data_IF_275206952535
#
_entry.id   IF_275206952535
#
_cell.length_a   1.000
_cell.length_b   1.000
_cell.length_c   1.000
_cell.angle_alpha   90.00
_cell.angle_beta   90.00
_cell.angle_gamma   90.00
#
_symmetry.space_group_name_H-M   'P 1'
#
loop_
_entity.id
_entity.type
_entity.pdbx_description
1 polymer ?
#
# COMPACT_ATOMS: atom_id res chain seq x y z
N UNK A 1 -89.05 -80.85 -2.08
CA UNK A 1 -88.29 -79.41 -2.14
C UNK A 1 -87.24 -79.66 -3.39
N UNK A 2 -87.76 -78.63 -3.94
CA UNK A 2 -86.74 -78.40 -5.49
C UNK A 2 -85.81 -77.65 -5.19
N UNK A 3 -84.66 -78.16 -5.18
CA UNK A 3 -83.14 -77.55 -4.98
C UNK A 3 -82.92 -76.19 -5.94
N UNK A 4 -83.49 -74.95 -5.78
CA UNK A 4 -83.25 -73.54 -6.55
C UNK A 4 -82.17 -73.74 -7.53
N UNK A 5 -82.10 -73.59 -8.96
CA UNK A 5 -81.00 -74.01 -9.16
C UNK A 5 -79.66 -72.91 -9.45
N UNK A 6 -80.16 -71.87 -8.64
CA UNK A 6 -79.13 -70.85 -8.78
C UNK A 6 -78.34 -71.16 -6.90
N UNK A 7 -78.59 -72.24 -6.25
CA UNK A 7 -77.73 -72.61 -5.30
C UNK A 7 -77.53 -74.14 -5.38
N UNK A 8 -76.65 -74.19 -6.28
CA UNK A 8 -76.27 -75.74 -6.74
C UNK A 8 -74.48 -75.57 -6.48
N UNK A 9 -73.99 -75.50 -5.21
CA UNK A 9 -72.78 -75.29 -4.77
C UNK A 9 -71.48 -76.06 -5.34
N UNK A 10 -72.38 -76.94 -6.43
CA UNK A 10 -71.23 -78.27 -7.13
C UNK A 10 -70.50 -77.16 -8.34
N UNK A 11 -70.76 -75.91 -8.88
CA UNK A 11 -70.23 -75.56 -10.10
C UNK A 11 -69.07 -74.27 -9.77
N UNK A 12 -69.21 -73.94 -8.04
CA UNK A 12 -68.88 -73.24 -7.67
C UNK A 12 -67.09 -73.64 -6.85
N UNK A 13 -66.41 -74.44 -6.91
CA UNK A 13 -66.04 -74.69 -6.75
C UNK A 13 -64.74 -74.69 -7.65
N UNK A 14 -65.11 -75.31 -9.13
CA UNK A 14 -64.45 -74.65 -10.26
C UNK A 14 -64.06 -73.26 -10.23
N UNK A 15 -65.07 -72.35 -9.86
CA UNK A 15 -64.62 -70.91 -10.07
C UNK A 15 -63.52 -70.45 -9.00
N UNK A 16 -63.73 -70.88 -8.50
CA UNK A 16 -62.61 -70.67 -7.02
C UNK A 16 -61.24 -71.26 -7.45
N UNK A 17 -61.17 -72.39 -8.32
CA UNK A 17 -59.62 -72.79 -8.42
C UNK A 17 -59.52 -71.71 -9.85
N UNK A 18 -60.43 -71.38 -10.72
CA UNK A 18 -60.07 -70.71 -11.87
C UNK A 18 -59.67 -69.12 -11.37
N UNK A 19 -60.32 -68.68 -10.18
CA UNK A 19 -59.99 -67.18 -9.45
C UNK A 19 -58.43 -67.46 -9.25
N UNK A 20 -58.30 -68.49 -8.30
CA UNK A 20 -56.66 -68.74 -7.46
C UNK A 20 -55.70 -68.63 -8.72
N UNK A 21 -55.92 -69.21 -10.05
CA UNK A 21 -54.98 -68.93 -10.75
C UNK A 21 -55.04 -68.15 -11.72
N UNK A 22 -56.20 -67.04 -11.72
CA UNK A 22 -56.19 -66.17 -12.36
C UNK A 22 -55.29 -64.80 -11.34
N UNK A 23 -55.70 -64.84 -10.11
CA UNK A 23 -55.42 -63.91 -8.68
C UNK A 23 -53.66 -64.25 -8.70
N UNK A 24 -52.90 -65.59 -9.12
CA UNK A 24 -51.85 -66.23 -8.75
C UNK A 24 -50.81 -65.46 -9.97
N UNK A 25 -51.66 -65.23 -11.55
CA UNK A 25 -51.08 -65.17 -12.66
C UNK A 25 -50.97 -63.52 -12.60
N UNK A 26 -52.16 -62.40 -12.01
CA UNK A 26 -51.84 -61.54 -11.71
C UNK A 26 -50.42 -61.01 -10.95
N UNK A 27 -50.72 -61.66 -9.77
CA UNK A 27 -49.77 -61.40 -8.82
C UNK A 27 -47.85 -61.25 -9.18
N UNK A 28 -47.80 -62.72 -9.90
CA UNK A 28 -47.13 -62.65 -10.75
C UNK A 28 -46.43 -61.78 -11.63
N UNK A 29 -47.56 -61.40 -12.17
CA UNK A 29 -47.41 -59.74 -13.43
C UNK A 29 -47.05 -58.62 -12.34
N UNK A 30 -47.84 -58.45 -11.30
CA UNK A 30 -47.30 -57.42 -10.49
C UNK A 30 -45.74 -57.63 -9.87
N UNK A 31 -45.41 -58.35 -9.53
CA UNK A 31 -43.87 -58.93 -9.10
C UNK A 31 -43.00 -58.33 -9.89
N UNK A 32 -43.22 -58.58 -11.31
CA UNK A 32 -41.91 -58.14 -12.13
C UNK A 32 -42.02 -56.63 -12.64
N UNK A 33 -43.43 -55.89 -12.14
CA UNK A 33 -43.40 -54.56 -13.07
C UNK A 33 -43.07 -53.48 -11.74
N UNK A 34 -43.57 -54.15 -10.60
CA UNK A 34 -43.28 -53.27 -8.73
C UNK A 34 -41.67 -53.06 -8.94
N UNK A 35 -40.79 -53.50 -9.39
CA UNK A 35 -38.89 -53.87 -9.25
C UNK A 35 -38.66 -52.70 -10.18
N UNK A 36 -39.26 -52.34 -11.22
CA UNK A 36 -39.03 -51.62 -12.12
C UNK A 36 -39.79 -50.20 -12.10
N UNK A 37 -40.80 -49.88 -11.11
CA UNK A 37 -41.11 -48.66 -11.16
C UNK A 37 -40.23 -48.55 -9.80
N UNK A 38 -39.53 -49.41 -8.70
CA UNK A 38 -38.86 -48.89 -7.54
C UNK A 38 -37.70 -48.73 -8.15
N UNK A 39 -37.24 -49.04 -9.49
CA UNK A 39 -35.84 -48.88 -9.88
C UNK A 39 -35.73 -46.89 -10.38
N UNK A 40 -37.12 -47.04 -11.09
CA UNK A 40 -36.87 -45.35 -11.63
C UNK A 40 -37.10 -44.12 -10.68
N UNK A 41 -37.70 -44.76 -9.53
CA UNK A 41 -37.68 -43.62 -8.53
C UNK A 41 -36.48 -43.90 -7.68
N UNK A 42 -35.59 -44.71 -7.56
CA UNK A 42 -34.74 -44.78 -6.99
C UNK A 42 -33.74 -43.86 -7.89
N UNK A 43 -33.54 -43.97 -8.86
CA UNK A 43 -32.58 -43.35 -10.29
C UNK A 43 -32.46 -41.96 -9.92
N UNK A 44 -34.18 -41.15 -9.80
CA UNK A 44 -34.64 -39.76 -9.66
C UNK A 44 -33.64 -39.51 -8.66
N UNK A 45 -34.19 -39.97 -7.04
CA UNK A 45 -33.79 -39.58 -5.93
C UNK A 45 -32.07 -39.48 -5.70
N UNK A 46 -31.38 -40.81 -6.74
CA UNK A 46 -29.66 -41.25 -7.00
C UNK A 46 -29.55 -39.48 -7.40
N UNK A 47 -30.07 -39.23 -8.43
CA UNK A 47 -29.25 -38.21 -9.39
C UNK A 47 -29.90 -36.82 -8.48
N UNK A 48 -30.92 -36.64 -8.48
CA UNK A 48 -31.17 -35.45 -7.69
C UNK A 48 -30.07 -34.86 -6.43
N UNK A 49 -29.80 -36.39 -5.59
CA UNK A 49 -28.97 -36.23 -4.08
C UNK A 49 -27.65 -36.37 -4.94
N UNK A 50 -27.20 -36.95 -5.96
CA UNK A 50 -25.86 -36.77 -6.71
C UNK A 50 -25.57 -34.95 -6.94
N UNK A 51 -26.23 -34.70 -7.85
CA UNK A 51 -26.46 -33.02 -8.31
C UNK A 51 -26.31 -32.08 -6.82
N UNK A 52 -27.19 -32.77 -6.03
CA UNK A 52 -26.99 -31.86 -4.85
C UNK A 52 -25.80 -31.81 -4.14
N UNK A 53 -25.30 -32.85 -3.78
CA UNK A 53 -23.21 -33.12 -3.93
C UNK A 53 -22.76 -32.64 -3.87
N UNK A 54 -22.89 -32.82 -5.63
CA UNK A 54 -22.03 -31.73 -6.49
C UNK A 54 -22.09 -30.65 -6.33
N UNK A 55 -22.53 -29.47 -6.06
CA UNK A 55 -23.20 -28.28 -5.90
C UNK A 55 -22.68 -28.45 -4.57
N UNK A 56 -22.99 -28.92 -3.44
CA UNK A 56 -22.39 -28.47 -2.64
C UNK A 56 -20.61 -28.55 -2.16
N UNK A 57 -20.02 -29.51 -2.68
CA UNK A 57 -18.64 -29.73 -3.02
C UNK A 57 -18.07 -28.61 -3.85
N UNK A 58 -18.91 -28.07 -4.58
CA UNK A 58 -18.44 -26.85 -5.91
C UNK A 58 -18.24 -25.73 -4.94
N UNK A 59 -19.26 -25.64 -4.06
CA UNK A 59 -19.16 -24.19 -3.02
C UNK A 59 -18.51 -24.31 -2.18
N UNK A 60 -18.31 -25.54 -1.49
CA UNK A 60 -16.87 -25.74 -0.38
C UNK A 60 -15.62 -25.58 -0.99
N UNK A 61 -15.56 -26.12 -2.38
CA UNK A 61 -14.17 -25.76 -3.10
C UNK A 61 -14.02 -24.30 -3.50
N UNK A 62 -15.03 -23.33 -3.83
CA UNK A 62 -14.72 -22.10 -3.85
C UNK A 62 -14.84 -21.66 -2.55
N UNK A 63 -15.63 -21.77 -1.67
CA UNK A 63 -15.20 -20.89 -0.40
C UNK A 63 -13.46 -21.36 -0.04
N UNK A 64 -13.45 -22.40 0.02
CA UNK A 64 -11.57 -23.09 0.32
C UNK A 64 -11.19 -21.81 -0.69
N UNK A 65 -10.77 -21.69 -2.06
CA UNK A 65 -10.24 -20.75 -3.09
C UNK A 65 -10.47 -19.41 -2.48
N UNK A 66 -11.63 -18.90 -2.13
CA UNK A 66 -11.89 -17.31 -1.99
C UNK A 66 -11.25 -17.31 -0.43
N UNK A 67 -11.12 -17.75 0.54
CA UNK A 67 -10.27 -17.77 1.62
C UNK A 67 -8.97 -18.11 1.51
N UNK A 68 -8.39 -18.82 0.55
CA UNK A 68 -7.04 -18.73 0.25
C UNK A 68 -6.90 -17.28 -0.39
N UNK A 69 -7.52 -16.93 -1.04
CA UNK A 69 -6.92 -15.80 -1.70
C UNK A 69 -7.54 -14.50 -0.66
N UNK A 70 -8.32 -14.28 0.02
CA UNK A 70 -8.33 -13.40 1.09
C UNK A 70 -6.98 -13.27 1.59
N UNK A 71 -6.50 -14.63 2.08
CA UNK A 71 -5.43 -14.33 2.79
C UNK A 71 -4.33 -13.82 2.43
N UNK A 72 -4.10 -14.27 1.02
CA UNK A 72 -3.51 -14.11 -0.13
C UNK A 72 -2.93 -12.35 -0.26
N UNK A 73 -4.32 -11.91 -0.19
CA UNK A 73 -4.39 -10.50 -0.26
C UNK A 73 -4.03 -9.88 1.12
N UNK A 74 -4.57 -10.22 2.27
CA UNK A 74 -4.15 -9.81 3.24
C UNK A 74 -2.81 -9.92 3.51
N UNK A 75 -1.76 -10.89 3.46
CA UNK A 75 -0.45 -11.13 3.61
C UNK A 75 0.25 -10.09 2.23
N UNK A 76 -0.32 -9.74 1.21
CA UNK A 76 0.18 -8.89 -0.18
C UNK A 76 0.17 -7.49 0.54
N UNK A 77 -1.12 -7.02 0.98
CA UNK A 77 -1.08 -5.61 1.93
C UNK A 77 0.00 -5.52 2.90
N UNK A 78 0.09 -6.74 3.88
CA UNK A 78 0.87 -6.43 4.95
C UNK A 78 2.27 -6.23 4.74
N UNK A 79 2.81 -6.77 3.68
CA UNK A 79 4.13 -6.64 3.05
C UNK A 79 3.85 -5.60 2.25
N UNK A 80 3.36 -5.29 1.50
CA UNK A 80 3.56 -3.56 0.73
C UNK A 80 3.64 -2.15 1.80
N UNK A 81 2.89 -2.60 3.08
CA UNK A 81 3.12 -1.89 4.22
C UNK A 81 4.18 -1.94 4.61
N UNK A 82 4.69 -2.96 5.00
CA UNK A 82 5.94 -2.93 5.63
C UNK A 82 6.78 -2.33 4.67
N UNK A 83 7.23 -2.63 3.58
CA UNK A 83 7.81 -2.12 2.21
C UNK A 83 7.94 -0.66 2.35
N UNK A 84 6.69 -0.39 2.69
CA UNK A 84 6.21 1.41 2.17
C UNK A 84 7.21 1.76 3.50
N UNK A 85 6.86 1.41 4.17
CA UNK A 85 7.36 1.83 6.35
C UNK A 85 9.22 1.78 5.85
N UNK A 86 9.43 0.97 5.80
CA UNK A 86 10.96 0.42 5.39
C UNK A 86 11.40 1.51 4.45
N UNK A 87 10.84 1.70 3.22
CA UNK A 87 11.73 2.86 2.25
C UNK A 87 11.54 3.87 2.68
N UNK A 88 10.60 4.31 3.87
CA UNK A 88 9.90 5.58 4.35
C UNK A 88 11.02 5.99 5.10
N UNK A 89 11.65 4.71 5.92
CA UNK A 89 12.49 4.94 6.85
C UNK A 89 13.96 5.32 6.50
N UNK A 90 14.32 4.40 5.55
CA UNK A 90 15.71 4.80 4.95
C UNK A 90 15.42 6.38 3.75
N UNK A 91 14.67 6.49 3.32
CA UNK A 91 14.41 7.92 3.04
C UNK A 91 14.54 8.92 3.77
N UNK A 92 14.15 8.64 5.05
CA UNK A 92 13.96 9.69 5.84
C UNK A 92 15.96 9.81 6.87
N UNK A 93 16.14 8.76 6.83
CA UNK A 93 17.56 8.33 6.80
C UNK A 93 18.71 9.37 5.75
N UNK A 94 18.32 9.13 4.89
CA UNK A 94 19.09 9.46 4.11
C UNK A 94 19.05 10.82 3.62
N UNK A 95 17.54 11.76 4.12
CA UNK A 95 17.21 13.08 3.99
C UNK A 95 18.37 13.51 5.02
N UNK A 96 17.82 13.04 6.61
CA UNK A 96 18.81 13.40 7.65
C UNK A 96 20.51 13.89 7.19
N UNK A 97 21.33 12.31 6.72
CA UNK A 97 22.47 12.69 6.23
C UNK A 97 22.77 13.61 4.91
N UNK A 98 21.82 14.06 4.25
CA UNK A 98 21.99 14.94 3.30
C UNK A 98 21.98 16.11 3.80
N UNK A 99 21.02 16.50 4.78
CA UNK A 99 20.52 17.76 5.50
C UNK A 99 22.14 18.30 6.15
N UNK A 100 23.05 17.28 7.37
CA UNK A 100 23.59 17.44 7.68
C UNK A 100 24.90 17.49 6.73
N UNK A 101 25.09 16.95 5.45
CA UNK A 101 26.31 17.21 4.85
C UNK A 101 25.51 18.79 4.05
N UNK A 102 24.92 19.43 3.67
CA UNK A 102 24.68 20.43 3.36
C UNK A 102 24.68 21.65 4.26
N UNK A 103 24.37 21.40 5.84
CA UNK A 103 24.83 22.13 6.91
C UNK A 103 26.18 22.37 7.03
N UNK A 104 26.89 21.28 7.15
CA UNK A 104 28.40 21.56 7.23
C UNK A 104 29.20 22.45 6.31
N UNK A 105 28.58 22.10 4.75
CA UNK A 105 28.65 23.23 3.64
C UNK A 105 28.45 24.34 3.69
N UNK A 106 27.12 24.24 3.91
CA UNK A 106 27.18 25.89 4.07
C UNK A 106 27.73 26.61 5.55
N UNK A 107 28.19 25.97 6.37
CA UNK A 107 28.66 26.70 7.42
C UNK A 107 30.10 26.83 7.18
N UNK A 108 30.66 26.43 6.53
CA UNK A 108 32.17 26.37 5.55
C UNK A 108 32.19 27.38 4.90
N UNK A 109 31.05 27.54 4.11
CA UNK A 109 30.50 28.66 3.13
C UNK A 109 30.65 29.93 4.06
N UNK A 110 29.88 29.77 4.93
CA UNK A 110 29.76 30.98 5.92
C UNK A 110 30.56 31.36 6.83
N UNK A 111 31.75 30.65 6.96
CA UNK A 111 33.14 31.08 7.49
C UNK A 111 33.73 31.44 6.29
N UNK A 112 33.98 31.21 5.23
CA UNK A 112 35.18 31.65 4.12
C UNK A 112 34.64 33.02 3.88
N UNK A 113 33.40 33.21 3.42
CA UNK A 113 32.26 34.36 3.11
C UNK A 113 32.43 35.48 4.77
N UNK A 114 32.63 35.17 5.76
CA UNK A 114 33.22 35.94 6.74
C UNK A 114 34.15 36.47 6.84
N UNK A 115 34.86 35.23 6.57
CA UNK A 115 36.78 35.84 6.52
C UNK A 115 36.75 37.07 5.36
N UNK A 116 36.41 36.71 4.08
CA UNK A 116 36.34 37.61 3.03
C UNK A 116 35.56 39.29 3.24
N UNK A 117 34.54 38.68 4.13
CA UNK A 117 33.94 40.41 4.30
C UNK A 117 35.10 41.17 5.46
N UNK A 118 35.18 40.85 6.23
CA UNK A 118 36.69 41.27 7.59
C UNK A 118 37.69 41.70 6.39
N UNK A 119 38.09 40.70 5.27
CA UNK A 119 39.66 41.44 4.86
C UNK A 119 38.59 42.73 3.71
N UNK A 120 37.84 42.69 3.44
CA UNK A 120 37.26 43.19 2.25
C UNK A 120 37.23 45.08 3.36
N UNK A 121 36.88 44.92 4.41
CA UNK A 121 35.97 46.00 5.75
C UNK A 121 37.70 46.66 5.79
N UNK A 122 38.80 45.60 6.40
CA UNK A 122 39.68 46.26 6.75
C UNK A 122 40.40 47.37 5.39
N UNK A 123 40.30 46.37 4.05
CA UNK A 123 40.90 46.73 3.00
C UNK A 123 40.15 48.00 2.54
N UNK A 124 38.57 48.54 2.78
CA UNK A 124 38.17 49.38 2.56
C UNK A 124 38.31 50.60 3.65
N UNK A 125 38.53 49.87 5.18
CA UNK A 125 38.94 51.11 5.73
C UNK A 125 40.77 51.77 5.70
N UNK A 126 41.36 50.89 5.09
CA UNK A 126 42.60 51.23 4.71
C UNK A 126 42.67 52.18 3.93
N UNK A 127 41.64 52.35 2.66
CA UNK A 127 41.40 52.77 1.24
C UNK A 127 41.50 53.91 1.67
N UNK A 128 40.16 54.52 2.60
CA UNK A 128 39.45 55.30 2.98
C UNK A 128 40.23 56.15 4.25
N UNK A 129 41.23 55.76 4.67
CA UNK A 129 41.71 56.18 5.68
C UNK A 129 43.12 56.90 4.24
N UNK A 130 43.66 56.59 3.60
CA UNK A 130 44.15 56.93 2.46
C UNK A 130 44.02 58.06 1.87
N UNK A 131 42.60 58.15 1.32
CA UNK A 131 41.80 58.95 0.55
C UNK A 131 41.91 60.35 1.39
N UNK A 132 41.44 59.86 2.59
CA UNK A 132 41.60 61.22 3.93
C UNK A 132 42.35 62.03 3.98
N UNK A 133 43.80 61.17 3.88
CA UNK A 133 44.92 61.65 4.18
C UNK A 133 45.27 62.57 3.01
N UNK A 134 45.28 62.20 1.65
CA UNK A 134 45.34 62.51 0.84
C UNK A 134 44.80 63.68 0.13
N UNK A 135 42.99 63.68 0.13
CA UNK A 135 42.22 65.17 0.27
C UNK A 135 42.54 66.30 1.45
N UNK A 136 43.03 65.36 2.71
CA UNK A 136 43.82 66.18 3.39
C UNK A 136 45.11 67.31 3.14
N UNK A 137 45.73 66.37 2.78
CA UNK A 137 47.03 67.10 2.15
C UNK A 137 46.80 67.70 0.63
N UNK A 138 45.94 67.97 0.10
CA UNK A 138 45.33 68.45 -1.09
C UNK A 138 44.94 69.82 -0.89
N UNK A 139 44.06 69.76 0.58
CA UNK A 139 43.85 71.25 1.07
C UNK A 139 44.58 71.94 1.83
N UNK A 140 45.79 71.20 2.68
CA UNK A 140 46.70 71.74 3.35
C UNK A 140 47.72 72.90 2.47
N UNK A 141 47.64 71.86 1.43
CA UNK A 141 49.02 72.35 0.11
C UNK A 141 48.12 73.85 -0.45
N UNK A 142 47.02 73.35 -0.62
CA UNK A 142 46.15 75.01 -1.47
C UNK A 142 45.79 75.85 -0.41
N UNK A 143 46.05 75.53 1.14
CA UNK A 143 45.82 76.60 1.83
C UNK A 143 47.40 77.43 2.22
N UNK A 144 48.23 76.44 2.29
CA UNK A 144 49.66 77.12 2.72
C UNK A 144 50.97 77.34 1.51
N UNK A 145 50.65 77.19 0.01
CA UNK A 145 51.62 77.80 -1.03
C UNK A 145 53.14 76.90 -1.03
N UNK A 146 53.12 76.13 -0.08
CA UNK A 146 54.74 75.72 -0.21
C UNK A 146 54.73 74.13 0.30
N UNK A 147 55.54 73.18 -0.58
CA UNK A 147 55.79 71.64 -0.28
C UNK A 147 56.68 71.87 0.49
N UNK A 148 56.45 71.06 1.66
CA UNK A 148 57.33 70.05 2.13
C UNK A 148 57.39 69.58 3.54
N UNK A 149 57.60 68.03 3.65
CA UNK A 149 58.01 67.05 4.68
C UNK A 149 56.70 66.85 5.51
N UNK A 150 55.66 67.18 5.61
CA UNK A 150 54.48 66.71 6.45
C UNK A 150 53.63 65.10 6.42
N UNK A 151 54.28 64.57 5.45
CA UNK A 151 53.64 63.65 4.80
C UNK A 151 53.26 62.33 5.75
N UNK A 152 54.56 62.26 6.55
CA UNK A 152 54.10 61.20 7.73
C UNK A 152 53.21 61.53 9.28
N UNK A 153 53.45 62.91 9.73
CA UNK A 153 52.84 63.20 10.31
C UNK A 153 51.19 63.54 10.45
N UNK A 154 50.82 64.07 8.88
CA UNK A 154 49.28 64.24 8.65
C UNK A 154 48.70 62.49 8.80
N UNK A 155 49.53 61.87 8.23
CA UNK A 155 49.16 60.23 7.99
C UNK A 155 48.62 59.74 9.29
N UNK A 156 49.76 59.89 10.74
CA UNK A 156 49.62 59.63 11.85
C UNK A 156 48.44 60.71 12.69
N UNK A 157 48.03 61.53 12.57
CA UNK A 157 46.94 62.33 12.46
C UNK A 157 45.81 61.81 12.27
N UNK A 158 45.57 61.53 11.12
CA UNK A 158 44.38 60.86 10.27
C UNK A 158 44.34 59.92 11.15
N UNK A 159 45.21 58.63 11.17
CA UNK A 159 44.71 57.07 12.04
C UNK A 159 44.27 57.84 13.54
N UNK A 160 44.27 58.45 13.96
CA UNK A 160 44.10 59.16 15.35
C UNK A 160 42.78 59.38 15.23
N UNK A 161 42.12 60.54 14.52
CA UNK A 161 41.35 61.04 14.33
C UNK A 161 39.87 59.66 14.02
N UNK A 162 40.20 58.60 13.07
CA UNK A 162 39.76 57.49 12.95
C UNK A 162 40.00 56.57 14.06
N UNK A 163 40.32 56.29 14.62
CA UNK A 163 40.44 55.35 15.86
C UNK A 163 39.87 56.04 17.06
N UNK A 164 39.59 57.11 17.31
CA UNK A 164 38.74 58.32 18.25
C UNK A 164 37.25 58.32 18.33
N UNK A 165 36.70 57.93 16.93
CA UNK A 165 35.29 58.22 16.12
C UNK A 165 34.87 56.79 16.27
N UNK A 166 35.52 55.41 16.67
CA UNK A 166 34.41 54.37 16.90
C UNK A 166 34.67 54.52 18.14
#
# INVERSE_FOLDING_TARGET
MGTVPQLDFSIYPSQVVWFFCAFFLLYLAVRWVVPKVEGVMGRRHATASKSLEGASDVCKAIEIKLLGQRKALEDADLKAGDTVKKALAEVSLCVEEARSLLDREVGAMLEVAGQRLEELQQNARGELIDLSAEVAFMYYAKVRGHNEAKRAALKKLATRLYEGKL
#
